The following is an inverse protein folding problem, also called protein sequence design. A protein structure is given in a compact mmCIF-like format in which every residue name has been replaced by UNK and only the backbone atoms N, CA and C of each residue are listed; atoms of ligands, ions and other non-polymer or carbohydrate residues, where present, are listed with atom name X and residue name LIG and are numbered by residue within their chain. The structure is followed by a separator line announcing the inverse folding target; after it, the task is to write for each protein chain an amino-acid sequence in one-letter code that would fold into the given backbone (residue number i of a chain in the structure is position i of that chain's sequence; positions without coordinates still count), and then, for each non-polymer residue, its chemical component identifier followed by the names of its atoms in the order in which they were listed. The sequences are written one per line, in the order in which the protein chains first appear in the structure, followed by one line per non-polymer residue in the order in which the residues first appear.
data_IF_136433121960
#
_entry.id   IF_136433121960
#
_cell.length_a   1.000
_cell.length_b   1.000
_cell.length_c   1.000
_cell.angle_alpha   90.00
_cell.angle_beta   90.00
_cell.angle_gamma   90.00
#
_symmetry.space_group_name_H-M   'P 1'
#
loop_
_entity.id
_entity.type
_entity.pdbx_description
1 polymer ?
#
# COMPACT_ATOMS: atom_id res chain seq x y z
N UNK A 1 -3.89 -7.94 7.55
CA UNK A 1 -2.59 -8.36 7.03
C UNK A 1 -1.61 -9.25 8.02
N UNK A 2 -1.94 -10.24 7.32
CA UNK A 2 -0.39 -11.67 7.88
C UNK A 2 1.26 -10.96 8.30
N UNK A 3 1.88 -11.10 9.19
CA UNK A 3 3.07 -11.27 9.52
C UNK A 3 3.70 -10.96 8.22
N UNK A 4 3.95 -12.22 7.85
CA UNK A 4 4.27 -13.01 5.92
C UNK A 4 4.42 -11.41 5.04
N UNK A 5 2.67 -11.23 4.60
CA UNK A 5 2.17 -10.65 3.94
C UNK A 5 3.28 -8.72 4.32
N UNK A 6 3.14 -8.72 5.76
CA UNK A 6 3.63 -7.43 6.05
C UNK A 6 5.35 -7.00 5.43
N UNK A 7 6.13 -8.83 5.53
CA UNK A 7 7.52 -8.37 5.27
C UNK A 7 7.78 -8.38 4.16
N UNK A 8 6.66 -8.87 2.76
CA UNK A 8 6.75 -9.20 1.51
C UNK A 8 6.88 -7.66 1.05
N UNK A 9 5.57 -7.07 1.21
CA UNK A 9 5.44 -5.57 1.15
C UNK A 9 6.52 -4.31 1.53
N UNK A 10 7.01 -4.56 2.95
CA UNK A 10 8.19 -4.03 3.22
C UNK A 10 9.37 -4.11 2.39
N UNK A 11 9.59 -5.62 1.71
CA UNK A 11 10.73 -5.66 0.64
C UNK A 11 10.09 -4.85 -0.26
N UNK A 12 9.00 -5.23 -0.63
CA UNK A 12 8.71 -4.21 -2.14
C UNK A 12 9.18 -2.75 -2.12
N UNK A 13 8.51 -2.33 -0.55
CA UNK A 13 8.59 -1.30 -0.60
C UNK A 13 10.13 -0.38 -0.78
N UNK A 14 11.03 -1.20 0.08
CA UNK A 14 12.61 -0.68 0.15
C UNK A 14 13.45 -0.35 -1.51
N UNK A 15 12.69 -1.55 -2.31
CA UNK A 15 12.88 -1.58 -3.95
C UNK A 15 12.61 -1.14 -5.18
N UNK A 16 11.29 -0.17 -4.58
CA UNK A 16 10.41 0.30 -5.29
C UNK A 16 10.59 1.89 -6.14
N UNK A 17 10.57 1.80 -7.31
CA UNK A 17 10.87 3.44 -7.46
C UNK A 17 9.12 4.48 -7.80
N UNK A 18 9.29 5.31 -7.60
CA UNK A 18 8.22 6.29 -7.54
C UNK A 18 6.98 5.51 -7.82
N UNK A 19 6.77 5.39 -9.27
CA UNK A 19 5.81 4.56 -9.79
C UNK A 19 5.08 3.43 -9.04
N UNK A 20 6.14 2.76 -8.61
CA UNK A 20 5.69 0.78 -7.76
C UNK A 20 5.23 1.74 -6.28
N UNK A 21 6.13 2.52 -5.88
CA UNK A 21 5.71 2.83 -4.42
C UNK A 21 3.42 3.41 -4.11
N UNK A 22 3.45 4.23 -5.73
CA UNK A 22 1.67 4.15 -5.95
C UNK A 22 1.05 2.98 -6.03
N UNK A 23 1.42 1.99 -7.16
CA UNK A 23 1.07 0.72 -6.96
C UNK A 23 0.88 -0.19 -5.83
N UNK A 24 1.66 -0.21 -5.26
CA UNK A 24 1.88 -0.94 -3.42
C UNK A 24 0.72 -0.26 -2.70
N UNK A 25 0.45 0.93 -2.81
CA UNK A 25 -0.46 1.82 -2.29
C UNK A 25 -1.91 1.21 -2.81
N UNK A 26 -1.70 0.90 -3.65
CA UNK A 26 -3.34 0.35 -4.57
C UNK A 26 -3.71 -1.13 -4.15
N UNK A 27 -3.00 -1.52 -4.00
CA UNK A 27 -2.20 -2.85 -4.02
C UNK A 27 -3.06 -3.28 -2.25
N UNK A 28 -2.25 -3.03 -1.22
CA UNK A 28 -2.74 -2.06 0.07
C UNK A 28 -4.03 -2.19 0.16
N UNK A 29 -4.34 -1.04 -0.42
CA UNK A 29 -5.88 -0.56 -0.03
C UNK A 29 -6.77 -1.56 -0.35
N UNK A 30 -6.65 -2.41 -1.79
CA UNK A 30 -7.26 -3.18 -2.02
C UNK A 30 -7.36 -4.56 -1.32
N UNK A 31 -5.77 -4.64 -0.80
CA UNK A 31 -6.23 -6.25 0.21
C UNK A 31 -7.11 -5.80 1.63
N UNK A 32 -7.04 -4.17 2.12
CA UNK A 32 -7.43 -4.09 3.57
C UNK A 32 -8.76 -3.45 3.21
N UNK A 33 -9.46 -3.33 1.68
CA UNK A 33 -10.89 -3.49 1.51
C UNK A 33 -11.66 -5.30 2.03
N UNK A 34 -10.81 -5.75 0.91
CA UNK A 34 -11.30 -7.46 1.18
C UNK A 34 -11.38 -7.82 3.07
N UNK A 35 -10.24 -7.52 3.29
CA UNK A 35 -9.87 -7.94 5.14
C UNK A 35 -11.42 -7.11 6.19
N UNK A 36 -11.57 -5.98 5.51
CA UNK A 36 -13.24 -5.68 5.49
C UNK A 36 -14.01 -6.55 5.33
N UNK A 37 -13.99 -6.48 4.30
CA UNK A 37 -15.39 -7.69 3.39
C UNK A 37 -15.25 -8.72 4.19
N UNK A 38 -14.51 -9.61 4.42
CA UNK A 38 -13.88 -11.14 5.16
C UNK A 38 -14.48 -10.55 6.75
N UNK A 39 -13.98 -9.53 7.55
CA UNK A 39 -14.85 -9.38 8.79
C UNK A 39 -16.01 -9.09 8.97
N UNK A 40 -16.79 -9.01 7.81
CA UNK A 40 -18.26 -8.10 7.96
C UNK A 40 -18.74 -9.48 7.64
N UNK A 41 -18.20 -10.38 7.13
CA UNK A 41 -18.90 -12.15 6.64
C UNK A 41 -18.84 -12.69 8.55
N UNK A 42 -17.94 -12.48 8.79
CA UNK A 42 -17.90 -13.07 10.07
C UNK A 42 -18.17 -12.55 11.01
N UNK A 43 -19.21 -11.06 10.56
CA UNK A 43 -20.05 -10.37 11.79
C UNK A 43 -18.71 -9.65 12.90
N UNK A 44 -17.57 -9.77 12.66
CA UNK A 44 -16.54 -9.39 13.42
C UNK A 44 -16.67 -7.35 12.55
N UNK A 45 -17.54 -6.39 13.71
CA UNK A 45 -17.71 -5.01 12.85
C UNK A 45 -16.61 -4.15 13.53
N UNK A 46 -15.41 -4.90 14.36
CA UNK A 46 -14.37 -4.07 14.97
C UNK A 46 -13.56 -4.36 13.80
N UNK A 47 -12.81 -5.52 13.53
CA UNK A 47 -12.70 -5.64 12.90
C UNK A 47 -12.82 -5.44 11.16
N UNK A 48 -13.90 -4.94 10.57
CA UNK A 48 -14.90 -4.12 9.65
C UNK A 48 -13.86 -3.10 9.23
N UNK A 49 -14.27 -2.30 10.91
CA UNK A 49 -13.74 -0.71 10.81
C UNK A 49 -12.62 -0.44 10.70
N UNK A 50 -11.97 -1.80 11.32
CA UNK A 50 -10.18 -1.30 11.89
C UNK A 50 -9.72 -1.47 9.62
N UNK A 51 -10.20 -2.61 9.01
CA UNK A 51 -9.62 -2.73 7.36
C UNK A 51 -10.48 -1.47 6.88
N UNK A 52 -11.26 -0.73 7.06
CA UNK A 52 -12.04 0.16 6.43
C UNK A 52 -10.70 1.88 6.85
N UNK A 53 -10.24 1.67 8.30
CA UNK A 53 -9.72 2.82 8.72
C UNK A 53 -8.46 2.48 8.41
N UNK A 54 -7.48 1.23 8.16
CA UNK A 54 -6.15 1.09 7.20
C UNK A 54 -6.37 1.44 5.82
N UNK A 55 -7.62 0.98 5.05
CA UNK A 55 -7.99 1.44 3.60
C UNK A 55 -7.53 3.05 3.92
N UNK A 56 -8.22 3.74 4.30
CA UNK A 56 -8.41 4.78 4.42
C UNK A 56 -7.43 5.97 4.76
N UNK A 57 -6.25 5.38 5.41
CA UNK A 57 -4.98 5.22 5.40
C UNK A 57 -4.27 5.33 4.53
N UNK A 58 -4.29 4.12 3.61
CA UNK A 58 -3.87 4.77 2.24
C UNK A 58 -4.14 5.40 1.52
N UNK A 59 -5.50 5.63 1.33
CA UNK A 59 -6.06 7.17 0.47
C UNK A 59 -5.90 8.61 0.63
N UNK A 60 -5.44 8.65 2.28
CA UNK A 60 -5.01 10.15 2.58
C UNK A 60 -3.26 9.75 2.07
N UNK A 61 -2.63 8.97 1.95
CA UNK A 61 -1.18 9.14 1.91
C UNK A 61 -1.45 9.60 -0.19
N UNK A 62 -2.16 8.82 -0.44
CA UNK A 62 -2.38 9.02 -1.99
C UNK A 62 -2.45 10.65 -2.63
N UNK A 63 -3.67 11.13 -1.43
CA UNK A 63 -4.13 12.54 -1.50
C UNK A 63 -2.97 13.47 -1.06
N UNK A 64 -2.10 12.78 0.09
CA UNK A 64 -0.99 13.94 0.10
C UNK A 64 -0.23 14.28 -0.60
N UNK A 65 0.25 13.20 -1.53
CA UNK A 65 1.40 13.05 -2.61
C UNK A 65 0.66 13.47 -4.07
N UNK A 66 -0.49 14.05 -4.00
CA UNK A 66 -0.85 14.52 -5.28
C UNK A 66 0.29 16.08 -5.79
N UNK A 67 0.85 16.09 -6.83
CA UNK A 67 1.27 17.45 -7.61
C UNK A 67 0.18 18.20 -8.43
N UNK A 68 -0.07 18.80 -7.61
CA UNK A 68 -1.33 19.97 -8.31
C UNK A 68 0.02 21.21 -9.74
N UNK A 69 0.51 20.86 -9.56
CA UNK A 69 1.49 22.00 -10.78
C UNK A 69 0.62 20.87 -12.23
N UNK A 70 0.15 19.57 -12.04
CA UNK A 70 -0.21 18.84 -13.51
C UNK A 70 -1.80 18.78 -13.19
N UNK A 71 -2.46 19.66 -14.16
CA UNK A 71 -3.93 19.99 -14.23
C UNK A 71 -4.27 18.14 -13.74
N UNK A 72 -3.99 17.25 -13.96
CA UNK A 72 -4.66 15.55 -14.13
C UNK A 72 -4.45 15.44 -12.20
N UNK A 73 -3.97 16.19 -11.50
CA UNK A 73 -4.24 15.98 -10.22
C UNK A 73 -5.83 16.44 -10.10
N UNK A 74 -6.24 17.38 -9.94
CA UNK A 74 -7.58 17.74 -9.99
C UNK A 74 -8.82 16.26 -10.22
N UNK A 75 -8.17 15.38 -11.36
CA UNK A 75 -9.29 14.74 -11.37
C UNK A 75 -9.26 13.79 -10.27
N UNK A 76 -7.56 13.34 -10.16
CA UNK A 76 -7.15 12.13 -8.96
C UNK A 76 -8.14 12.77 -7.70
N UNK A 77 -7.83 14.00 -7.62
CA UNK A 77 -8.24 14.05 -5.96
C UNK A 77 -9.69 13.85 -5.78
N UNK A 78 -10.77 14.42 -7.10
CA UNK A 78 -12.19 13.92 -6.86
C UNK A 78 -12.42 12.72 -6.39
N UNK A 79 -11.28 11.66 -7.51
CA UNK A 79 -11.49 10.00 -7.60
C UNK A 79 -11.40 9.48 -6.27
N UNK A 80 -10.14 10.36 -5.62
CA UNK A 80 -9.61 9.54 -3.94
C UNK A 80 -10.76 9.93 -3.20
N UNK A 81 -11.01 11.43 -3.54
CA UNK A 81 -12.48 11.97 -2.46
C UNK A 81 -13.58 11.16 -2.53
N UNK A 82 -13.78 10.60 -3.59
CA UNK A 82 -15.09 9.96 -3.94
C UNK A 82 -15.17 8.30 -2.99
N UNK A 83 -13.62 7.70 -3.46
CA UNK A 83 -13.12 6.90 -2.71
C UNK A 83 -13.53 6.58 -1.32
N UNK A 84 -13.16 7.61 -0.49
CA UNK A 84 -12.84 8.21 1.03
C UNK A 84 -14.38 8.41 1.15
N UNK A 85 -15.31 9.15 0.53
CA UNK A 85 -16.65 9.05 0.84
C UNK A 85 -17.32 7.51 0.96
N UNK A 86 -16.68 6.85 0.16
CA UNK A 86 -17.70 5.02 0.05
C UNK A 86 -17.23 4.29 0.93
N UNK A 87 -16.07 3.96 1.35
CA UNK A 87 -15.23 3.97 2.84
C UNK A 87 -15.73 4.55 4.13
N UNK A 88 -16.34 5.65 4.21
CA UNK A 88 -17.22 6.34 5.53
C UNK A 88 -18.59 5.88 5.32
N UNK A 89 -18.84 5.74 4.11
CA UNK A 89 -20.33 5.51 3.71
C UNK A 89 -20.47 3.63 4.55
N UNK A 90 -19.26 2.98 3.99
CA UNK A 90 -19.36 1.57 4.00
C UNK A 90 -19.39 1.30 5.84
N UNK A 91 -18.26 2.03 6.82
CA UNK A 91 -18.50 2.34 7.71
C UNK A 91 -19.25 2.61 8.96
N UNK A 92 -19.70 3.77 8.46
CA UNK A 92 -21.21 4.32 9.02
C UNK A 92 -22.39 3.23 9.18
N UNK A 93 -22.79 3.05 7.55
CA UNK A 93 -23.46 2.07 7.73
C UNK A 93 -23.55 0.42 7.54
N UNK A 94 -22.39 0.01 8.17
CA UNK A 94 -22.31 -1.37 8.42
C UNK A 94 -22.39 -2.26 7.27
N UNK A 95 -21.97 -1.72 5.98
CA UNK A 95 -22.35 -2.49 4.33
C UNK A 95 -21.41 -2.67 3.70
N UNK A 96 -21.45 -3.89 3.08
CA UNK A 96 -20.17 -3.65 2.06
C UNK A 96 -20.24 -3.10 0.92
N UNK A 97 -21.35 -3.26 -0.04
CA UNK A 97 -21.91 -2.62 -1.03
C UNK A 97 -21.10 -0.77 -1.56
N UNK A 98 -20.62 -0.34 -0.81
CA UNK A 98 -19.57 0.82 -0.91
C UNK A 98 -18.44 0.33 -0.94
N UNK A 99 -17.80 -0.35 -0.12
CA UNK A 99 -16.61 -1.43 -0.21
C UNK A 99 -16.14 -1.49 -2.16
N UNK A 100 -17.07 -1.91 -2.55
CA UNK A 100 -17.05 -2.71 -3.82
C UNK A 100 -17.06 -1.48 -4.67
N UNK A 101 -17.37 -0.80 -4.87
CA UNK A 101 -17.55 0.42 -5.28
C UNK A 101 -16.07 1.25 -5.08
N UNK A 102 -15.34 1.24 -4.18
CA UNK A 102 -13.99 1.83 -3.68
C UNK A 102 -12.94 0.96 -4.54
N UNK A 103 -13.32 -0.51 -4.11
CA UNK A 103 -12.49 -1.36 -4.61
C UNK A 103 -12.61 -0.83 -6.27
N UNK A 104 -13.74 -1.31 -7.29
CA UNK A 104 -13.50 -0.93 -8.29
C UNK A 104 -12.87 0.00 -9.01
N UNK A 105 -12.96 1.56 -8.33
CA UNK A 105 -11.73 2.59 -8.97
C UNK A 105 -10.75 2.16 -8.86
N UNK A 106 -10.23 1.95 -7.32
CA UNK A 106 -8.64 1.88 -7.12
C UNK A 106 -8.28 0.45 -7.91
N UNK A 107 -9.30 -0.37 -8.29
CA UNK A 107 -8.43 -1.19 -9.28
C UNK A 107 -8.71 -1.12 -10.65
N UNK A 108 -8.91 0.18 -11.11
CA UNK A 108 -8.89 0.54 -12.36
C UNK A 108 -7.71 1.31 -12.51
N UNK A 109 -7.97 2.25 -11.46
CA UNK A 109 -6.28 3.19 -11.41
C UNK A 109 -5.28 2.37 -11.26
N UNK A 110 -5.10 1.21 -10.47
CA UNK A 110 -3.78 0.02 -10.09
C UNK A 110 -3.18 -0.44 -11.38
N UNK A 111 -4.53 -0.68 -12.19
CA UNK A 111 -4.03 -1.70 -13.84
C UNK A 111 -3.37 -0.44 -14.61
N UNK A 112 -3.92 0.98 -14.43
CA UNK A 112 -3.15 1.90 -15.31
C UNK A 112 -1.72 2.45 -14.98
N UNK A 113 -1.73 2.45 -13.80
CA UNK A 113 0.26 2.31 -12.91
C UNK A 113 0.58 1.06 -13.58
N UNK A 114 0.55 -0.04 -13.01
CA UNK A 114 0.77 -1.47 -13.68
C UNK A 114 1.78 -0.91 -15.06
N UNK A 115 0.23 -0.80 -16.15
CA UNK A 115 1.18 -0.50 -17.66
C UNK A 115 2.47 0.75 -17.44
N UNK A 116 2.05 1.50 -16.47
CA UNK A 116 3.03 2.66 -16.46
C UNK A 116 4.58 2.29 -15.86
N UNK A 117 4.71 1.74 -14.87
CA UNK A 117 5.36 0.87 -14.19
C UNK A 117 6.67 0.29 -15.31
N UNK A 118 5.80 -0.26 -16.39
CA UNK A 118 6.68 -1.11 -17.28
C UNK A 118 7.46 0.06 -18.19
N UNK A 119 7.20 1.39 -17.90
CA UNK A 119 7.67 2.27 -18.59
C UNK A 119 8.89 3.09 -17.86
N UNK A 120 8.47 3.17 -16.46
CA UNK A 120 9.00 3.56 -15.68
C UNK A 120 10.65 2.70 -15.49
N UNK A 121 11.69 3.80 -15.96
CA UNK A 121 12.96 3.33 -15.91
C UNK A 121 13.50 3.56 -14.84
N UNK A 122 13.07 4.55 -14.02
CA UNK A 122 14.10 5.13 -12.53
C UNK A 122 14.48 4.14 -11.62
N UNK A 123 15.04 4.28 -10.76
CA UNK A 123 15.79 3.09 -9.88
C UNK A 123 14.46 3.56 -8.80
N UNK A 124 14.86 2.63 -7.62
CA UNK A 124 14.22 2.65 -6.10
C UNK A 124 14.64 4.25 -5.47
N UNK A 125 13.23 4.19 -5.07
CA UNK A 125 13.74 5.69 -3.89
C UNK A 125 14.51 5.87 -3.19
N UNK A 126 14.83 4.51 -2.56
CA UNK A 126 15.66 4.20 -1.16
C UNK A 126 16.76 4.02 -1.47
N UNK A 127 17.84 5.00 -1.22
CA UNK A 127 19.37 4.55 -1.41
C UNK A 127 19.90 3.67 -0.77
N UNK A 128 19.66 3.64 0.35
CA UNK A 128 20.47 2.89 1.62
C UNK A 128 19.64 1.78 2.16
N UNK A 129 19.53 0.86 1.44
CA UNK A 129 18.64 -0.05 1.45
C UNK A 129 19.31 -1.30 2.16
N UNK A 130 19.47 -2.24 3.05
CA UNK A 130 20.34 -3.19 3.22
C UNK A 130 19.89 -4.32 1.75
N UNK A 131 20.85 -4.88 1.05
CA UNK A 131 20.54 -5.90 0.23
C UNK A 131 20.92 -7.19 0.85
N UNK A 132 19.44 -7.89 0.97
CA UNK A 132 19.61 -8.79 1.68
C UNK A 132 19.81 -10.04 0.38
N UNK A 133 20.98 -10.22 0.44
CA UNK A 133 21.80 -11.18 -0.63
C UNK A 133 21.62 -12.58 0.01
N UNK A 134 20.27 -13.31 -0.83
CA UNK A 134 20.22 -14.56 -0.29
C UNK A 134 21.34 -15.65 -0.21
N UNK A 135 22.65 -15.16 -0.82
CA UNK A 135 23.65 -16.48 -0.80
C UNK A 135 24.65 -16.22 0.46
N UNK A 136 25.21 -15.09 1.36
CA UNK A 136 26.08 -15.03 2.53
C UNK A 136 25.17 -15.92 3.87
N UNK A 137 23.82 -16.31 4.03
CA UNK A 137 23.50 -16.42 5.07
C UNK A 137 22.69 -17.66 5.52
N UNK A 138 23.16 -18.84 4.86
CA UNK A 138 22.52 -19.79 5.06
C UNK A 138 23.48 -20.79 5.92
N UNK A 139 23.66 -21.14 6.68
CA UNK A 139 24.12 -22.41 7.32
C UNK A 139 23.17 -22.88 7.89
N UNK A 140 23.35 -24.55 7.55
CA UNK A 140 21.73 -25.30 7.80
C UNK A 140 21.31 -25.42 9.47
N UNK A 141 20.07 -25.19 9.84
CA UNK A 141 19.98 -25.20 11.33
C UNK A 141 19.95 -24.27 11.95
N UNK A 142 20.31 -22.62 11.48
CA UNK A 142 19.91 -22.03 12.78
C UNK A 142 19.66 -20.57 11.46
N UNK A 143 18.39 -19.72 11.51
CA UNK A 143 18.13 -18.53 11.44
C UNK A 143 18.39 -17.59 12.30
N UNK A 144 19.85 -17.30 12.85
CA UNK A 144 19.62 -16.05 13.35
C UNK A 144 20.41 -14.83 12.47
N UNK A 145 19.57 -13.90 11.98
CA UNK A 145 19.25 -12.41 11.58
C UNK A 145 20.45 -11.53 12.87
N UNK A 146 21.78 -12.37 12.01
CA UNK A 146 23.02 -11.31 12.91
C UNK A 146 22.76 -10.20 12.52
N UNK A 147 22.02 -8.81 12.88
CA UNK A 147 22.01 -7.59 12.65
C UNK A 147 23.86 -6.91 12.41
N UNK A 148 24.74 -7.17 11.73
CA UNK A 148 25.73 -6.41 12.11
C UNK A 148 25.07 -5.30 10.82
N UNK A 149 25.19 -4.04 11.44
CA UNK A 149 25.82 -2.93 11.61
C UNK A 149 25.01 -2.11 12.14
N UNK A 150 25.03 -1.34 13.56
CA UNK A 150 24.36 -0.24 13.76
C UNK A 150 25.01 1.04 12.99
N UNK A 151 24.73 1.54 12.02
CA UNK A 151 24.80 2.57 11.41
C UNK A 151 23.57 3.61 11.21
N UNK A 152 23.64 4.76 11.82
CA UNK A 152 22.83 5.82 12.30
C UNK A 152 21.68 6.78 11.32
N UNK A 153 21.47 5.88 9.61
CA UNK A 153 21.41 6.77 8.82
C UNK A 153 20.10 5.70 8.25
N UNK A 154 19.22 5.25 8.28
CA UNK A 154 18.10 4.77 7.86
C UNK A 154 16.77 5.95 7.48
N UNK A 155 16.74 6.16 5.31
CA UNK A 155 15.92 7.42 5.49
C UNK A 155 15.98 7.79 3.98
N UNK A 156 14.98 8.94 4.26
CA UNK A 156 15.45 9.58 2.51
C UNK A 156 16.26 10.80 2.38
N UNK A 157 16.88 11.16 1.85
CA UNK A 157 18.10 12.42 1.81
C UNK A 157 17.37 13.16 1.08
N UNK A 158 17.32 14.31 1.35
CA UNK A 158 16.12 15.89 0.81
C UNK A 158 17.35 16.09 -0.38
#
# INVERSE_FOLDING_TARGET
MTKELKQEYTRKITQANKTQLITILYEMLMLYVEEAKAAHEKEDRMGFREGIRKARGCINELLNSLNFDYQLAVNFLQLYLYVNRELARAEVRNTEKPLDNAYKVIKGLHGAYEKLGSMDTSGPVMENVQTVYAGLTYGRNNLVENFTDQGTNRGFRA
#
